data_IF_484567182198
#
_entry.id   IF_484567182198
#
_cell.length_a   1.000
_cell.length_b   1.000
_cell.length_c   1.000
_cell.angle_alpha   90.00
_cell.angle_beta   90.00
_cell.angle_gamma   90.00
#
_symmetry.space_group_name_H-M   'P 1'
#
loop_
_entity.id
_entity.type
_entity.pdbx_description
1 polymer ?
#
# COMPACT_ATOMS: atom_id res chain seq x y z
N UNK A 1 16.83 -5.22 -78.28
CA UNK A 1 15.62 -5.75 -78.94
C UNK A 1 14.42 -6.26 -77.51
N UNK A 2 13.23 -5.84 -77.51
CA UNK A 2 12.91 -5.83 -76.35
C UNK A 2 12.18 -7.48 -76.25
N UNK A 3 12.90 -7.80 -74.85
CA UNK A 3 12.45 -9.53 -74.58
C UNK A 3 10.80 -9.77 -75.07
N UNK A 4 10.51 -10.20 -75.99
CA UNK A 4 8.71 -10.53 -76.01
C UNK A 4 8.52 -11.41 -75.06
N UNK A 5 7.74 -11.05 -73.73
CA UNK A 5 7.38 -11.83 -72.87
C UNK A 5 6.33 -13.21 -73.39
N UNK A 6 6.88 -14.39 -73.28
CA UNK A 6 5.68 -15.32 -73.30
C UNK A 6 4.72 -15.29 -72.40
N UNK A 7 3.22 -15.51 -73.13
CA UNK A 7 2.22 -15.63 -72.04
C UNK A 7 2.32 -17.30 -71.29
N UNK A 8 2.23 -17.03 -69.71
CA UNK A 8 2.59 -17.73 -68.97
C UNK A 8 1.34 -19.09 -69.06
N UNK A 9 1.44 -20.13 -68.86
CA UNK A 9 0.57 -20.98 -68.67
C UNK A 9 0.90 -21.60 -67.74
N UNK A 10 -0.28 -23.15 -66.99
CA UNK A 10 0.35 -23.85 -65.70
C UNK A 10 1.40 -24.50 -66.06
N UNK A 11 1.21 -25.52 -67.80
CA UNK A 11 2.15 -26.36 -68.43
C UNK A 11 3.77 -25.66 -68.14
N UNK A 12 3.48 -24.35 -68.90
CA UNK A 12 4.82 -23.93 -69.00
C UNK A 12 5.20 -23.06 -67.96
N UNK A 13 4.61 -22.80 -66.74
CA UNK A 13 5.31 -23.02 -65.25
C UNK A 13 5.78 -24.30 -64.64
N UNK A 14 5.14 -25.37 -64.52
CA UNK A 14 5.33 -26.63 -63.92
C UNK A 14 6.39 -27.06 -64.77
N UNK A 15 6.79 -26.92 -65.82
CA UNK A 15 7.89 -26.39 -66.30
C UNK A 15 9.09 -25.89 -66.21
N UNK A 16 9.10 -24.95 -65.65
CA UNK A 16 10.12 -24.22 -65.50
C UNK A 16 10.52 -24.14 -64.27
N UNK A 17 9.59 -24.64 -63.46
CA UNK A 17 9.92 -25.23 -61.71
C UNK A 17 10.43 -26.17 -62.19
N UNK A 18 10.42 -27.52 -62.68
CA UNK A 18 11.09 -29.09 -62.81
C UNK A 18 12.85 -28.11 -63.26
N UNK A 19 12.42 -27.48 -64.42
CA UNK A 19 14.17 -27.05 -64.20
C UNK A 19 14.78 -26.19 -63.86
N UNK A 20 13.92 -25.05 -63.13
CA UNK A 20 14.58 -24.55 -61.79
C UNK A 20 14.92 -25.64 -60.58
N UNK A 21 14.25 -26.25 -60.17
CA UNK A 21 14.51 -27.67 -59.09
C UNK A 21 16.19 -28.36 -59.81
N UNK A 22 16.57 -28.54 -60.23
CA UNK A 22 17.80 -29.47 -61.59
C UNK A 22 19.05 -27.99 -61.71
N UNK A 23 18.34 -26.48 -61.60
CA UNK A 23 19.31 -25.70 -62.09
C UNK A 23 20.25 -25.26 -60.20
N UNK A 24 21.20 -24.63 -61.13
CA UNK A 24 21.86 -23.75 -59.87
C UNK A 24 21.91 -22.66 -59.28
N UNK A 25 21.20 -22.02 -60.18
CA UNK A 25 20.69 -20.48 -60.21
C UNK A 25 19.49 -21.00 -58.67
N UNK A 26 19.97 -19.69 -57.93
CA UNK A 26 18.89 -19.14 -56.10
C UNK A 26 17.91 -18.65 -56.31
N UNK A 27 17.41 -17.87 -57.53
CA UNK A 27 16.30 -17.41 -57.84
C UNK A 27 15.83 -16.90 -59.22
N UNK A 28 14.66 -17.04 -59.47
CA UNK A 28 14.45 -17.32 -61.17
C UNK A 28 13.35 -16.40 -61.26
N UNK A 29 13.25 -15.56 -62.37
CA UNK A 29 11.77 -14.43 -62.70
C UNK A 29 11.05 -15.02 -63.97
N UNK A 30 9.83 -15.44 -64.19
CA UNK A 30 9.14 -15.62 -64.78
C UNK A 30 8.17 -14.63 -65.46
N UNK A 31 8.14 -13.78 -66.24
CA UNK A 31 7.66 -12.57 -66.20
C UNK A 31 6.49 -13.24 -67.68
N UNK A 32 5.14 -13.09 -66.87
CA UNK A 32 3.53 -13.05 -67.82
C UNK A 32 3.34 -12.10 -69.26
N UNK A 33 3.44 -12.82 -70.05
CA UNK A 33 3.04 -11.81 -71.75
C UNK A 33 1.45 -11.33 -71.59
N UNK A 34 0.56 -12.40 -70.80
CA UNK A 34 -0.56 -12.33 -70.75
C UNK A 34 -1.09 -10.81 -69.56
N UNK A 35 -0.43 -10.51 -68.38
CA UNK A 35 -0.96 -9.62 -67.75
C UNK A 35 0.80 -8.58 -67.46
N UNK A 36 0.97 -7.66 -68.29
CA UNK A 36 2.52 -6.87 -67.97
C UNK A 36 2.50 -6.39 -66.76
N UNK A 37 3.72 -6.50 -65.75
CA UNK A 37 3.82 -6.34 -64.73
C UNK A 37 3.49 -7.45 -64.11
N UNK A 38 3.03 -8.41 -64.03
CA UNK A 38 2.73 -9.90 -63.33
C UNK A 38 4.17 -11.01 -63.20
N UNK A 39 4.72 -10.99 -62.66
CA UNK A 39 5.87 -11.98 -62.54
C UNK A 39 5.75 -13.42 -61.44
N UNK A 40 6.05 -14.45 -61.83
CA UNK A 40 6.16 -15.76 -60.62
C UNK A 40 7.95 -15.64 -60.37
N UNK A 41 8.25 -15.67 -59.33
CA UNK A 41 9.04 -15.16 -58.59
C UNK A 41 9.34 -16.56 -58.01
N UNK A 42 10.62 -17.70 -58.50
CA UNK A 42 11.08 -18.87 -58.30
C UNK A 42 11.97 -18.54 -57.49
N UNK A 43 12.18 -19.38 -56.02
CA UNK A 43 13.33 -18.93 -55.28
C UNK A 43 13.18 -20.29 -54.50
N UNK A 44 14.73 -21.00 -54.68
CA UNK A 44 15.57 -21.94 -53.62
C UNK A 44 15.65 -21.62 -51.84
N UNK A 45 14.90 -22.48 -51.12
CA UNK A 45 14.75 -22.16 -49.93
C UNK A 45 15.33 -23.23 -49.20
N UNK A 46 15.30 -23.33 -48.16
CA UNK A 46 16.11 -24.22 -46.89
C UNK A 46 15.08 -25.31 -47.07
N UNK A 47 13.62 -25.46 -47.54
CA UNK A 47 12.57 -26.49 -47.15
C UNK A 47 12.50 -26.91 -48.28
N UNK A 48 12.96 -26.40 -49.79
CA UNK A 48 12.55 -26.44 -51.11
C UNK A 48 12.35 -25.58 -51.93
N UNK A 49 11.87 -25.73 -52.69
CA UNK A 49 11.20 -24.54 -54.17
C UNK A 49 10.03 -24.13 -54.14
N UNK A 50 9.96 -22.27 -53.73
CA UNK A 50 8.69 -21.87 -53.74
C UNK A 50 8.72 -20.85 -55.26
N UNK A 51 7.56 -20.64 -55.23
CA UNK A 51 7.30 -20.14 -56.16
C UNK A 51 6.08 -18.52 -55.92
N UNK A 52 6.48 -17.65 -55.94
CA UNK A 52 5.82 -16.47 -55.19
C UNK A 52 5.06 -15.03 -56.53
N UNK A 53 3.82 -15.50 -56.53
CA UNK A 53 3.51 -14.31 -57.42
C UNK A 53 4.28 -12.63 -57.64
N UNK A 54 4.58 -11.66 -58.17
CA UNK A 54 5.17 -10.69 -57.81
C UNK A 54 4.26 -9.31 -59.14
N UNK A 55 4.11 -8.32 -58.39
CA UNK A 55 3.99 -7.51 -59.59
C UNK A 55 5.06 -6.48 -59.17
N UNK A 56 5.09 -5.83 -60.71
CA UNK A 56 5.98 -4.46 -61.14
C UNK A 56 5.90 -3.72 -61.92
N UNK A 57 5.60 -2.46 -61.59
CA UNK A 57 5.31 -1.60 -62.63
C UNK A 57 4.84 -0.33 -61.85
N UNK A 58 4.41 0.72 -62.61
CA UNK A 58 4.01 1.97 -61.62
C UNK A 58 4.89 2.24 -60.29
N UNK A 59 5.83 2.47 -60.29
CA UNK A 59 6.94 2.77 -59.07
C UNK A 59 7.17 1.67 -58.28
N UNK A 60 6.06 0.65 -58.41
CA UNK A 60 6.28 -0.74 -56.98
C UNK A 60 7.09 -1.79 -57.49
N UNK A 61 7.73 -2.70 -56.68
CA UNK A 61 8.18 -3.74 -57.24
C UNK A 61 7.49 -4.97 -56.21
N UNK A 62 6.85 -5.54 -55.94
CA UNK A 62 6.46 -6.44 -54.79
C UNK A 62 5.73 -7.61 -54.65
N UNK A 63 5.82 -8.16 -53.21
CA UNK A 63 4.56 -9.34 -53.18
C UNK A 63 3.51 -9.17 -54.06
N UNK A 64 2.78 -9.84 -54.69
CA UNK A 64 1.07 -9.67 -54.77
C UNK A 64 0.56 -10.45 -53.91
N UNK A 65 -0.22 -9.49 -52.81
CA UNK A 65 -0.64 -10.57 -51.84
C UNK A 65 -0.02 -11.63 -50.39
N UNK A 66 1.14 -11.64 -51.37
CA UNK A 66 1.78 -13.01 -50.40
C UNK A 66 1.54 -14.15 -51.46
N UNK A 67 0.64 -14.24 -52.53
CA UNK A 67 0.15 -15.73 -53.09
C UNK A 67 1.52 -16.27 -53.78
N UNK A 68 1.05 -17.58 -53.59
CA UNK A 68 2.42 -18.60 -54.10
C UNK A 68 1.69 -19.62 -55.23
N UNK A 69 1.90 -19.57 -55.96
CA UNK A 69 2.04 -21.06 -56.89
C UNK A 69 2.26 -22.36 -56.32
N UNK A 70 1.57 -23.85 -56.37
CA UNK A 70 0.20 -23.63 -57.28
C UNK A 70 -1.15 -23.45 -56.47
N UNK A 71 -1.19 -22.75 -55.43
CA UNK A 71 -2.64 -22.35 -54.36
C UNK A 71 -3.17 -21.21 -55.22
N UNK A 72 -2.37 -20.07 -55.95
CA UNK A 72 -3.20 -19.43 -56.35
C UNK A 72 -2.18 -19.44 -58.46
N UNK A 73 -3.46 -19.99 -59.17
CA UNK A 73 -3.34 -20.03 -60.38
C UNK A 73 -3.00 -19.16 -61.37
N UNK A 74 -2.75 -19.11 -62.77
CA UNK A 74 -2.15 -18.11 -63.27
C UNK A 74 -3.32 -17.10 -63.72
N UNK A 75 -4.38 -17.48 -63.81
CA UNK A 75 -5.32 -17.14 -64.34
C UNK A 75 -6.10 -15.98 -63.13
N UNK A 76 -5.67 -16.63 -62.10
CA UNK A 76 -6.38 -16.21 -60.77
C UNK A 76 -5.48 -14.72 -60.48
N UNK A 77 -3.97 -15.33 -60.39
CA UNK A 77 -2.94 -14.09 -59.93
C UNK A 77 -3.12 -13.09 -61.19
N UNK A 78 -3.53 -13.16 -62.68
CA UNK A 78 -4.04 -11.77 -63.47
C UNK A 78 -4.94 -11.01 -63.29
N UNK A 79 -6.17 -11.90 -62.54
CA UNK A 79 -7.13 -11.30 -62.32
C UNK A 79 -6.57 -10.16 -61.11
N UNK A 80 -6.15 -10.71 -60.08
CA UNK A 80 -5.76 -9.77 -58.94
C UNK A 80 -4.49 -8.94 -59.16
N UNK A 81 -3.36 -9.43 -59.95
CA UNK A 81 -2.68 -8.59 -61.01
C UNK A 81 -3.48 -6.74 -61.42
N UNK A 82 -4.67 -7.21 -62.08
CA UNK A 82 -5.31 -6.14 -62.89
C UNK A 82 -5.74 -5.11 -62.04
N UNK A 83 -6.42 -5.78 -60.42
CA UNK A 83 -7.03 -5.14 -59.73
C UNK A 83 -6.03 -4.66 -58.91
N UNK A 84 -5.16 -4.81 -58.34
CA UNK A 84 -3.99 -4.03 -57.90
C UNK A 84 -3.57 -3.09 -58.53
N UNK A 85 -3.11 -3.25 -60.44
CA UNK A 85 -2.86 -1.93 -60.99
C UNK A 85 -3.84 -1.29 -61.07
N UNK A 86 -5.06 -1.65 -60.93
CA UNK A 86 -6.34 -0.82 -61.18
C UNK A 86 -6.49 0.38 -59.97
N UNK A 87 -6.26 -0.39 -58.89
CA UNK A 87 -6.20 0.82 -57.83
C UNK A 87 -4.74 1.44 -57.49
N UNK A 88 -3.58 1.05 -58.25
CA UNK A 88 -2.51 2.16 -57.94
C UNK A 88 -3.07 3.32 -58.95
N UNK A 89 -3.50 2.72 -60.25
CA UNK A 89 -3.76 4.02 -61.16
C UNK A 89 -5.24 5.08 -60.40
N UNK A 90 -5.60 4.94 -59.97
CA UNK A 90 -6.60 5.55 -59.11
C UNK A 90 -5.78 6.25 -58.12
N UNK A 91 -4.53 6.14 -57.33
CA UNK A 91 -3.70 6.87 -56.20
C UNK A 91 -4.02 5.70 -54.85
N UNK A 92 -4.65 4.86 -55.55
CA UNK A 92 -4.59 3.70 -53.96
C UNK A 92 -3.14 2.58 -53.90
N UNK A 93 -2.95 2.37 -53.33
CA UNK A 93 -2.09 1.27 -53.03
C UNK A 93 -3.01 0.11 -51.64
N UNK A 94 -3.05 -0.65 -53.01
CA UNK A 94 -3.97 -1.79 -51.69
C UNK A 94 -3.59 -2.17 -50.92
N UNK A 95 -1.97 -2.34 -50.44
CA UNK A 95 -1.20 -2.63 -49.33
C UNK A 95 -1.30 -1.92 -48.52
N UNK A 96 -0.56 -0.52 -48.46
CA UNK A 96 -0.94 0.20 -47.61
C UNK A 96 -2.23 0.55 -47.24
N UNK A 97 -3.44 0.87 -47.79
CA UNK A 97 -4.08 0.86 -47.64
C UNK A 97 -4.93 0.22 -46.82
N UNK A 98 -4.74 -1.64 -46.90
CA UNK A 98 -4.99 -2.32 -45.88
C UNK A 98 -3.93 -2.68 -44.62
N UNK A 99 -3.00 -2.23 -44.63
CA UNK A 99 -2.16 -1.61 -43.55
C UNK A 99 -2.41 -0.46 -42.63
N UNK A 100 -3.28 0.41 -43.73
CA UNK A 100 -4.21 1.87 -42.78
C UNK A 100 -5.16 1.23 -42.14
N UNK A 101 -5.94 0.26 -42.32
CA UNK A 101 -7.37 -0.17 -42.34
C UNK A 101 -6.72 -0.97 -41.33
N UNK A 102 -5.81 -2.08 -41.17
CA UNK A 102 -5.54 -2.53 -39.68
C UNK A 102 -4.81 -1.96 -38.56
N UNK A 103 -4.34 -0.85 -38.90
CA UNK A 103 -3.82 -0.02 -37.45
C UNK A 103 -4.90 0.99 -37.37
N UNK A 104 -6.38 1.44 -38.09
CA UNK A 104 -7.01 2.11 -37.50
C UNK A 104 -8.22 1.25 -37.00
N UNK A 105 -8.56 -0.05 -37.02
CA UNK A 105 -9.04 -1.23 -36.50
C UNK A 105 -8.14 -2.37 -34.76
N UNK A 106 -6.81 -1.58 -35.22
CA UNK A 106 -6.06 -1.95 -33.50
C UNK A 106 -6.11 -0.32 -32.94
N UNK A 107 -6.31 0.59 -33.37
CA UNK A 107 -6.68 1.39 -32.30
C UNK A 107 -7.94 1.92 -32.31
N UNK A 108 -9.03 1.56 -33.01
CA UNK A 108 -10.17 1.50 -32.39
C UNK A 108 -10.46 0.32 -30.78
N UNK A 109 -9.80 -0.97 -31.52
CA UNK A 109 -9.82 -1.82 -30.41
C UNK A 109 -9.18 -1.45 -29.14
N UNK A 110 -7.74 -0.85 -29.38
CA UNK A 110 -7.55 -0.43 -28.09
C UNK A 110 -7.96 0.66 -27.66
N UNK A 111 -8.72 1.66 -28.26
CA UNK A 111 -9.15 2.80 -27.39
C UNK A 111 -10.95 2.11 -26.60
N UNK A 112 -11.34 1.03 -27.65
CA UNK A 112 -12.44 0.53 -27.00
C UNK A 112 -12.13 -0.06 -25.15
N UNK A 113 -10.85 -0.80 -25.39
CA UNK A 113 -10.15 -1.14 -24.45
C UNK A 113 -10.11 -0.27 -22.89
N UNK A 114 -9.38 1.14 -23.39
CA UNK A 114 -9.42 2.01 -22.60
C UNK A 114 -10.64 2.79 -21.92
N UNK A 115 -11.49 2.64 -22.85
CA UNK A 115 -12.76 2.96 -22.49
C UNK A 115 -14.07 1.80 -21.49
N UNK A 116 -13.29 0.89 -21.79
CA UNK A 116 -14.20 -0.02 -21.01
C UNK A 116 -13.48 -0.40 -19.38
N UNK A 117 -11.99 0.12 -19.13
CA UNK A 117 -11.39 -0.02 -18.35
C UNK A 117 -11.43 1.25 -17.53
N UNK A 118 -12.10 0.72 -16.39
CA UNK A 118 -13.03 2.10 -15.30
C UNK A 118 -11.88 1.68 -14.26
N UNK A 119 -12.08 3.06 -13.13
CA UNK A 119 -11.34 3.44 -12.32
C UNK A 119 -11.48 2.39 -10.94
N UNK A 120 -12.80 1.29 -10.86
CA UNK A 120 -12.82 0.75 -10.56
C UNK A 120 -12.02 -0.57 -10.32
N UNK A 121 -11.95 -0.89 -12.03
CA UNK A 121 -11.02 -2.51 -12.66
C UNK A 121 -9.93 -1.78 -12.04
N UNK A 122 -9.14 -0.63 -12.16
CA UNK A 122 -8.11 -0.37 -12.41
C UNK A 122 -8.06 -0.06 -10.67
N UNK A 123 -8.27 -0.05 -9.81
CA UNK A 123 -8.12 0.21 -8.57
C UNK A 123 -8.13 -1.54 -7.72
N UNK A 124 -9.53 -1.90 -8.43
CA UNK A 124 -9.38 -3.39 -8.28
C UNK A 124 -7.90 -4.07 -8.14
N UNK A 125 -7.39 -3.96 -9.50
CA UNK A 125 -5.79 -4.50 -9.90
C UNK A 125 -4.61 -4.33 -9.78
N UNK A 126 -4.76 -2.72 -8.70
CA UNK A 126 -3.82 -1.96 -8.27
C UNK A 126 -3.62 -2.98 -7.29
N UNK A 127 -5.08 -3.00 -6.45
CA UNK A 127 -4.91 -3.68 -4.59
C UNK A 127 -4.24 -4.67 -4.73
N UNK A 128 -4.89 -5.90 -5.96
CA UNK A 128 -3.91 -6.98 -5.76
C UNK A 128 -2.84 -7.41 -6.48
N UNK A 129 -1.81 -6.58 -7.11
CA UNK A 129 -0.79 -5.95 -7.30
C UNK A 129 0.49 -5.91 -5.94
N UNK A 130 -0.56 -4.55 -5.45
CA UNK A 130 0.38 -3.91 -4.17
C UNK A 130 0.01 -5.13 -2.92
N UNK A 131 -0.97 -5.77 -2.98
CA UNK A 131 -0.69 -7.40 -2.26
C UNK A 131 -0.20 -8.14 -2.29
N UNK A 132 0.20 -8.98 -3.51
CA UNK A 132 1.02 -9.26 -3.79
C UNK A 132 2.71 -8.80 -3.32
N UNK A 133 2.69 -7.60 -4.30
CA UNK A 133 3.94 -7.08 -3.19
C UNK A 133 4.55 -6.94 -1.97
N UNK A 134 3.56 -7.24 -1.48
CA UNK A 134 3.21 -7.29 -0.03
C UNK A 134 4.26 -5.68 0.71
N UNK A 135 3.52 -4.86 0.18
CA UNK A 135 3.75 -3.29 0.48
C UNK A 135 2.87 -2.91 1.68
N UNK A 136 2.29 -4.00 2.45
CA UNK A 136 1.65 -3.65 3.79
C UNK A 136 2.42 -3.99 4.96
N UNK A 137 3.45 -5.09 4.53
CA UNK A 137 4.08 -6.05 5.61
C UNK A 137 4.32 -5.52 6.90
N UNK A 138 5.05 -4.63 7.05
CA UNK A 138 5.31 -3.39 7.74
C UNK A 138 4.35 -2.55 8.14
N UNK A 139 2.69 -2.63 8.03
CA UNK A 139 1.73 -1.74 8.18
C UNK A 139 0.71 -2.37 8.70
N UNK A 140 0.40 -2.59 9.95
CA UNK A 140 -0.62 -3.65 10.16
C UNK A 140 -1.88 -2.66 10.51
N UNK A 141 -2.90 -3.40 9.74
CA UNK A 141 -4.14 -2.93 8.89
C UNK A 141 -3.96 -1.48 8.22
N UNK A 142 -2.77 -1.26 7.17
CA UNK A 142 -2.91 -0.57 6.23
C UNK A 142 -3.70 -1.04 4.80
N UNK A 143 -3.36 -2.49 4.55
CA UNK A 143 -4.18 -3.45 3.61
C UNK A 143 -5.83 -2.95 3.63
N UNK A 144 -6.34 -3.23 4.98
CA UNK A 144 -7.78 -2.78 5.60
C UNK A 144 -7.75 -1.64 5.57
N UNK A 145 -6.94 -0.31 5.51
CA UNK A 145 -7.15 1.16 5.30
C UNK A 145 -7.61 1.07 4.06
N UNK A 146 -6.90 0.54 3.13
CA UNK A 146 -6.99 1.25 2.14
C UNK A 146 -8.09 0.33 1.12
N UNK A 147 -8.26 -0.52 1.64
CA UNK A 147 -10.13 -0.83 1.40
C UNK A 147 -10.69 -0.39 1.67
N UNK A 148 -11.36 -0.07 2.95
CA UNK A 148 -12.28 0.77 3.59
C UNK A 148 -12.19 2.39 2.35
N UNK A 149 -10.83 2.90 2.11
CA UNK A 149 -11.02 3.91 1.69
C UNK A 149 -11.60 3.75 0.40
N UNK A 150 -11.34 2.75 -0.75
CA UNK A 150 -11.55 2.17 -1.99
C UNK A 150 -13.15 2.43 -1.91
N UNK A 151 -13.56 1.05 -1.24
CA UNK A 151 -14.80 0.63 -0.68
C UNK A 151 -16.06 1.69 -0.65
N UNK A 152 -15.37 2.75 0.27
CA UNK A 152 -16.39 3.68 2.06
C UNK A 152 -16.18 4.69 0.97
N UNK A 153 -15.38 5.29 0.12
CA UNK A 153 -14.97 6.70 -0.54
C UNK A 153 -15.11 7.21 -1.95
N UNK A 154 -14.19 6.05 -2.12
CA UNK A 154 -13.94 6.16 -3.57
C UNK A 154 -14.36 5.84 -4.63
N UNK A 155 -14.35 4.32 -4.64
CA UNK A 155 -15.36 3.82 -5.50
C UNK A 155 -16.94 3.96 -5.60
N UNK A 156 -17.68 4.60 -4.40
CA UNK A 156 -19.03 4.68 -4.67
C UNK A 156 -19.47 5.74 -5.67
N UNK A 157 -18.37 6.64 -5.95
CA UNK A 157 -18.48 7.99 -6.62
C UNK A 157 -17.82 8.38 -8.04
N UNK A 158 -16.63 7.04 -8.45
CA UNK A 158 -15.72 7.21 -9.27
C UNK A 158 -15.51 5.86 -9.87
N UNK A 159 -15.96 5.10 -9.15
CA UNK A 159 -15.93 3.41 -9.86
C UNK A 159 -16.00 3.11 -11.39
N UNK A 160 -17.38 4.10 -11.57
CA UNK A 160 -18.03 3.76 -12.87
C UNK A 160 -16.98 4.32 -14.19
N UNK A 161 -16.23 5.38 -13.32
CA UNK A 161 -15.32 6.29 -14.55
C UNK A 161 -14.49 5.81 -15.60
N UNK A 162 -14.09 5.68 -16.64
CA UNK A 162 -13.13 5.25 -17.33
C UNK A 162 -12.06 5.91 -17.06
N UNK A 163 -11.06 5.03 -17.05
CA UNK A 163 -9.65 5.34 -16.38
C UNK A 163 -8.84 6.50 -17.12
N UNK A 164 -8.97 6.77 -18.32
CA UNK A 164 -8.61 7.72 -18.98
C UNK A 164 -9.12 8.73 -19.06
N UNK A 165 -10.25 9.07 -18.89
CA UNK A 165 -11.06 10.35 -18.78
C UNK A 165 -10.91 10.60 -17.42
N UNK A 166 -10.43 10.36 -16.44
CA UNK A 166 -10.35 10.29 -14.98
C UNK A 166 -9.25 12.06 -14.46
N UNK A 167 -10.01 12.85 -14.02
CA UNK A 167 -9.76 14.03 -14.29
C UNK A 167 -9.53 14.83 -12.56
N UNK A 168 -8.69 15.45 -12.32
CA UNK A 168 -9.05 16.52 -11.17
C UNK A 168 -10.63 16.59 -10.72
N UNK A 169 -11.18 17.13 -11.43
CA UNK A 169 -13.14 16.78 -11.52
C UNK A 169 -13.59 15.87 -10.67
N UNK A 170 -13.34 14.63 -10.88
CA UNK A 170 -13.78 13.52 -10.45
C UNK A 170 -13.23 13.34 -9.00
N UNK A 171 -11.77 13.60 -9.13
CA UNK A 171 -11.41 13.86 -7.34
C UNK A 171 -11.60 14.55 -6.40
N UNK A 172 -12.35 15.73 -6.76
CA UNK A 172 -12.92 16.68 -6.52
C UNK A 172 -14.36 16.18 -5.63
N UNK A 173 -14.99 15.29 -6.75
CA UNK A 173 -16.40 14.72 -6.40
C UNK A 173 -16.10 13.92 -5.22
N UNK A 174 -14.77 13.33 -5.38
CA UNK A 174 -14.53 12.31 -4.09
C UNK A 174 -14.64 13.24 -2.88
N UNK A 175 -13.80 14.12 -2.89
CA UNK A 175 -13.65 15.39 -2.04
C UNK A 175 -14.86 15.66 -1.27
N UNK A 176 -15.64 16.26 -2.30
CA UNK A 176 -16.74 16.76 -1.48
C UNK A 176 -17.94 15.19 -1.24
N UNK A 177 -18.14 14.26 -1.16
CA UNK A 177 -18.64 12.99 -0.97
C UNK A 177 -18.54 12.40 0.63
N UNK A 178 -19.79 12.95 1.14
CA UNK A 178 -20.51 12.90 2.72
C UNK A 178 -19.33 14.01 3.28
N UNK A 179 -18.80 15.30 2.57
CA UNK A 179 -18.27 16.06 3.16
C UNK A 179 -16.71 15.59 3.72
N UNK A 180 -15.99 14.71 3.08
CA UNK A 180 -14.79 13.78 3.12
C UNK A 180 -13.88 14.64 3.52
N UNK A 181 -13.60 15.65 2.75
CA UNK A 181 -12.73 17.17 2.47
C UNK A 181 -12.45 17.91 4.24
N UNK A 182 -13.72 18.40 4.46
CA UNK A 182 -13.64 19.13 5.15
C UNK A 182 -14.18 18.46 6.53
N UNK A 183 -14.83 17.35 7.12
CA UNK A 183 -15.02 16.57 8.22
C UNK A 183 -13.76 15.38 8.38
N UNK A 184 -12.84 15.50 7.22
CA UNK A 184 -11.78 13.98 8.03
C UNK A 184 -11.04 14.50 7.09
N UNK A 185 -10.05 15.24 7.00
CA UNK A 185 -9.23 15.87 6.36
C UNK A 185 -7.72 14.51 6.04
N UNK A 186 -7.56 14.13 7.15
CA UNK A 186 -6.80 12.97 6.95
C UNK A 186 -6.75 11.54 6.52
N UNK A 187 -8.25 11.56 6.52
CA UNK A 187 -8.93 10.62 5.48
C UNK A 187 -8.56 10.80 4.02
N UNK A 188 -8.98 11.87 3.54
CA UNK A 188 -9.31 12.34 2.58
C UNK A 188 -7.57 12.90 1.93
N UNK A 189 -6.62 12.65 3.02
CA UNK A 189 -5.34 13.00 2.00
C UNK A 189 -5.07 11.43 1.67
N UNK A 190 -5.59 10.49 2.41
CA UNK A 190 -5.47 9.20 2.27
C UNK A 190 -5.72 8.86 0.74
N UNK A 191 -7.22 8.53 0.21
CA UNK A 191 -7.76 8.63 -0.39
C UNK A 191 -6.88 9.38 -2.17
N UNK A 192 -6.79 10.52 -1.84
CA UNK A 192 -6.22 10.86 -2.94
C UNK A 192 -4.89 10.35 -3.21
N UNK A 193 -4.07 10.14 -2.16
CA UNK A 193 -3.09 9.42 -2.47
C UNK A 193 -2.82 8.08 -3.09
N UNK A 194 -4.11 7.14 -2.65
CA UNK A 194 -4.74 6.19 -3.21
C UNK A 194 -4.99 6.38 -4.59
N UNK A 195 -5.63 7.64 -4.86
CA UNK A 195 -5.99 7.69 -6.33
C UNK A 195 -4.73 8.07 -7.45
N UNK A 196 -4.19 8.93 -7.00
CA UNK A 196 -2.77 8.73 -7.62
C UNK A 196 -2.02 7.74 -7.80
N UNK A 197 -2.33 6.88 -7.12
CA UNK A 197 -1.28 5.28 -7.19
C UNK A 197 -2.12 4.73 -8.15
N UNK A 198 -3.31 4.64 -8.14
CA UNK A 198 -4.10 4.22 -9.28
C UNK A 198 -4.10 4.50 -10.72
N UNK A 199 -4.00 6.26 -10.76
CA UNK A 199 -4.05 6.90 -12.04
C UNK A 199 -2.63 5.86 -12.77
N UNK A 200 -1.50 5.77 -11.61
CA UNK A 200 -0.35 6.04 -12.16
C UNK A 200 -0.32 4.50 -12.24
N UNK A 201 -0.73 3.57 -11.91
CA UNK A 201 -0.96 1.99 -12.37
C UNK A 201 -1.52 1.87 -13.51
N UNK A 202 -2.64 2.52 -14.06
CA UNK A 202 -3.57 2.66 -15.11
C UNK A 202 -2.40 3.04 -15.93
N UNK A 203 -1.67 4.25 -16.06
CA UNK A 203 -0.55 4.93 -16.95
C UNK A 203 0.49 4.02 -17.14
N UNK A 204 0.90 2.98 -16.38
CA UNK A 204 1.85 2.37 -16.46
C UNK A 204 1.76 1.10 -17.05
N UNK A 205 0.55 0.59 -17.05
CA UNK A 205 -0.20 -0.37 -17.76
C UNK A 205 -0.81 -0.19 -19.06
N UNK A 206 -0.62 1.26 -19.92
CA UNK A 206 -1.27 1.43 -20.98
C UNK A 206 -2.69 1.52 -21.16
N UNK A 207 -3.82 1.69 -19.75
CA UNK A 207 -5.01 2.05 -19.95
C UNK A 207 -5.48 3.55 -19.71
N UNK A 208 -4.34 3.96 -19.29
CA UNK A 208 -4.15 5.20 -19.37
C UNK A 208 -3.56 6.20 -20.09
N UNK A 209 -3.80 7.68 -20.99
CA UNK A 209 -2.48 8.24 -21.82
C UNK A 209 -1.61 9.25 -20.59
N UNK A 210 -2.50 9.63 -19.83
CA UNK A 210 -2.14 10.80 -18.98
C UNK A 210 -1.08 10.46 -18.18
N UNK A 211 0.13 11.26 -17.65
CA UNK A 211 0.86 10.84 -16.48
C UNK A 211 0.58 11.11 -15.68
N UNK A 212 -0.13 12.37 -15.45
CA UNK A 212 -0.73 13.72 -14.48
C UNK A 212 -0.79 12.79 -13.32
N UNK A 213 -1.21 13.13 -11.89
CA UNK A 213 -1.66 13.03 -10.97
C UNK A 213 -2.71 13.49 -10.15
N UNK A 214 -3.79 13.41 -10.64
CA UNK A 214 -5.10 14.11 -10.99
C UNK A 214 -5.56 14.86 -9.57
N UNK A 215 -5.26 13.99 -8.44
CA UNK A 215 -4.75 14.08 -6.69
C UNK A 215 -4.11 14.79 -6.20
N UNK A 216 -3.13 15.36 -7.25
CA UNK A 216 -1.98 16.50 -6.53
C UNK A 216 -2.66 17.61 -5.99
N UNK A 217 -1.94 18.30 -5.18
CA UNK A 217 -3.13 19.55 -4.66
C UNK A 217 -1.86 20.55 -5.26
N UNK A 218 -2.66 21.09 -6.58
CA UNK A 218 -2.09 21.96 -7.43
C UNK A 218 -3.14 22.72 -8.45
N UNK A 219 -3.06 23.70 -9.18
CA UNK A 219 -3.86 23.91 -10.10
C UNK A 219 -5.72 24.37 -10.03
N UNK A 220 -6.15 23.46 -10.24
CA UNK A 220 -7.60 23.52 -10.25
C UNK A 220 -8.11 23.11 -9.06
N UNK A 221 -7.95 22.11 -9.03
CA UNK A 221 -7.99 20.62 -7.62
C UNK A 221 -7.88 21.89 -6.45
N UNK A 222 -6.54 22.71 -5.98
CA UNK A 222 -5.94 23.12 -5.23
C UNK A 222 -7.14 24.02 -4.69
N UNK A 223 -7.25 25.21 -6.10
CA UNK A 223 -8.00 26.78 -6.23
C UNK A 223 -9.64 26.19 -5.69
N UNK A 224 -10.14 25.11 -6.17
CA UNK A 224 -11.38 24.68 -5.78
C UNK A 224 -11.53 24.10 -4.47
N UNK A 225 -10.57 23.35 -3.58
CA UNK A 225 -10.34 22.94 -2.16
C UNK A 225 -10.04 23.58 -1.39
N UNK A 226 -9.29 24.85 -1.55
CA UNK A 226 -8.38 26.20 -0.86
C UNK A 226 -9.82 26.79 -0.39
N UNK A 227 -10.90 26.86 -1.43
CA UNK A 227 -12.50 27.46 -0.62
C UNK A 227 -13.46 27.21 0.26
N UNK A 228 -12.97 25.30 -0.02
CA UNK A 228 -13.51 24.80 1.24
C UNK A 228 -12.79 24.63 2.54
N UNK A 229 -13.64 25.58 3.72
CA UNK A 229 -12.74 25.80 5.22
C UNK A 229 -13.12 24.43 5.93
N UNK A 230 -12.25 23.79 5.77
CA UNK A 230 -12.00 22.95 6.54
C UNK A 230 -12.44 22.60 8.04
N UNK A 231 -13.30 21.96 8.70
CA UNK A 231 -13.62 21.91 10.08
C UNK A 231 -12.52 21.48 11.12
N UNK A 232 -11.90 22.83 11.53
CA UNK A 232 -10.66 22.68 12.39
C UNK A 232 -11.30 21.55 13.69
N UNK A 233 -11.09 20.29 13.38
CA UNK A 233 -10.67 20.29 14.56
C UNK A 233 -9.80 20.02 15.13
N UNK A 234 -10.12 20.71 16.53
CA UNK A 234 -9.19 20.73 18.02
C UNK A 234 -8.67 19.25 17.81
N UNK A 235 -7.10 19.33 17.69
CA UNK A 235 -6.43 17.94 18.28
C UNK A 235 -6.80 17.53 19.60
N UNK A 236 -7.39 16.34 19.26
CA UNK A 236 -7.84 15.98 20.57
C UNK A 236 -6.03 14.81 20.82
N UNK A 237 -5.99 14.49 22.32
CA UNK A 237 -5.23 13.76 22.60
C UNK A 237 -5.77 12.55 22.96
N UNK A 238 -4.79 11.34 23.18
CA UNK A 238 -5.04 9.90 23.74
C UNK A 238 -5.58 10.21 25.43
N UNK A 239 -7.22 9.73 25.37
CA UNK A 239 -7.59 9.62 26.52
C UNK A 239 -7.26 8.89 27.50
N UNK A 240 -6.92 10.02 28.82
CA UNK A 240 -6.28 9.44 30.25
C UNK A 240 -7.59 9.29 31.18
N UNK A 241 -6.66 8.99 32.03
CA UNK A 241 -6.60 9.14 33.50
C UNK A 241 -5.88 10.37 34.01
N UNK A 242 -6.57 11.69 34.25
CA UNK A 242 -5.84 12.87 34.96
C UNK A 242 -4.14 12.76 35.93
N UNK A 243 -3.38 12.99 35.87
CA UNK A 243 -2.46 12.63 36.94
C UNK A 243 -2.85 12.41 38.70
N UNK A 244 -3.50 13.10 38.92
CA UNK A 244 -3.29 13.31 40.23
C UNK A 244 -4.72 12.28 40.88
N UNK A 245 -5.01 11.32 39.75
CA UNK A 245 -6.43 10.33 39.97
C UNK A 245 -5.59 9.46 39.77
N UNK A 246 -3.85 9.17 39.50
CA UNK A 246 -3.28 7.47 39.02
C UNK A 246 -3.50 6.96 40.20
N UNK A 247 -3.24 7.80 41.45
CA UNK A 247 -2.68 6.59 42.33
C UNK A 247 -3.87 5.68 43.05
N UNK A 248 -5.55 6.51 43.06
CA UNK A 248 -7.10 5.96 42.95
C UNK A 248 -7.10 4.55 41.94
N UNK A 249 -6.90 5.54 40.89
CA UNK A 249 -7.11 4.26 39.47
C UNK A 249 -6.45 3.16 39.61
N UNK A 250 -5.24 3.13 40.21
CA UNK A 250 -4.06 2.08 40.45
C UNK A 250 -4.65 1.52 41.14
N UNK A 251 -5.13 1.67 42.38
CA UNK A 251 -5.68 1.15 43.47
C UNK A 251 -6.98 0.18 42.82
N UNK A 252 -7.55 0.88 42.07
CA UNK A 252 -9.25 0.25 42.08
C UNK A 252 -8.70 -1.07 40.51
N UNK A 253 -7.89 -0.80 40.10
CA UNK A 253 -7.54 -2.13 39.47
C UNK A 253 -7.41 -3.46 40.24
N UNK A 254 -6.80 -3.18 41.47
CA UNK A 254 -6.72 -4.34 42.34
C UNK A 254 -7.66 -5.10 42.54
N UNK A 255 -9.28 -4.70 42.60
CA UNK A 255 -10.91 -4.82 42.42
C UNK A 255 -10.71 -5.80 41.68
N UNK A 256 -10.29 -5.86 40.60
CA UNK A 256 -10.01 -7.15 39.66
C UNK A 256 -9.23 -7.72 39.52
N UNK A 257 -9.40 -9.28 39.57
CA UNK A 257 -8.96 -10.47 39.01
C UNK A 257 -8.97 -10.75 38.34
N UNK A 258 -7.81 -11.25 37.55
CA UNK A 258 -7.13 -11.66 35.93
C UNK A 258 -6.28 -11.16 35.44
N UNK A 259 -5.75 -11.99 34.46
CA UNK A 259 -4.09 -11.75 33.84
C UNK A 259 -4.54 -9.86 33.09
N UNK A 260 -5.97 -9.56 32.70
CA UNK A 260 -5.95 -8.21 32.46
C UNK A 260 -5.90 -6.88 32.81
N UNK A 261 -6.01 -7.23 34.55
CA UNK A 261 -6.09 -5.85 35.42
C UNK A 261 -4.52 -5.97 35.59
N UNK A 262 -3.44 -7.29 35.62
CA UNK A 262 -2.08 -7.44 35.42
C UNK A 262 -1.40 -6.19 34.59
N UNK A 263 -1.90 -7.01 33.52
CA UNK A 263 -1.29 -6.68 32.28
C UNK A 263 -1.99 -4.67 32.04
N UNK A 264 -2.73 -4.10 32.61
CA UNK A 264 -2.88 -2.81 32.48
C UNK A 264 -1.95 -2.03 33.75
N UNK A 265 -1.77 -2.49 34.58
CA UNK A 265 -0.52 -2.55 35.82
C UNK A 265 0.64 -2.16 35.19
N UNK A 266 1.09 -3.44 34.10
CA UNK A 266 2.84 -3.52 33.79
C UNK A 266 2.55 -2.34 32.91
N UNK A 267 1.35 -2.27 31.80
CA UNK A 267 1.31 -1.18 30.72
C UNK A 267 2.19 0.55 31.39
N UNK A 268 0.81 0.76 32.78
CA UNK A 268 1.26 1.93 33.50
C UNK A 268 2.68 2.22 34.09
N UNK A 269 3.08 1.24 34.75
CA UNK A 269 4.18 1.39 35.32
C UNK A 269 5.13 1.01 34.57
N UNK A 270 5.35 0.56 33.60
CA UNK A 270 6.42 0.65 32.18
C UNK A 270 6.15 1.55 31.21
N UNK A 271 5.26 2.58 31.19
CA UNK A 271 4.79 3.80 30.22
C UNK A 271 4.64 3.00 28.97
N UNK A 272 4.84 2.13 29.10
CA UNK A 272 4.53 1.16 27.51
C UNK A 272 3.30 1.32 26.86
N UNK A 273 3.13 1.68 25.11
CA UNK A 273 2.36 1.45 24.37
C UNK A 273 1.65 -0.32 24.43
N UNK A 274 0.17 -0.13 24.70
CA UNK A 274 -0.59 -1.56 24.46
C UNK A 274 -0.14 -2.57 23.34
N UNK A 275 0.34 -2.09 22.56
CA UNK A 275 0.85 -3.08 21.07
C UNK A 275 2.41 -3.46 21.64
N UNK A 276 2.84 -2.61 22.59
CA UNK A 276 3.80 -3.62 23.35
C UNK A 276 3.87 -4.94 24.12
N UNK A 277 2.58 -4.79 25.22
CA UNK A 277 2.62 -5.24 25.79
C UNK A 277 1.97 -6.84 25.36
N UNK A 278 0.85 -6.54 25.20
CA UNK A 278 -0.57 -7.22 24.61
C UNK A 278 -0.04 -8.10 23.38
N UNK A 279 -0.53 -8.73 23.17
CA UNK A 279 -0.57 -9.82 21.64
C UNK A 279 -0.84 -8.99 20.38
N UNK A 280 0.21 -8.86 19.41
CA UNK A 280 0.30 -8.18 17.92
C UNK A 280 0.85 -9.49 17.09
N UNK A 281 0.01 -9.30 15.88
CA UNK A 281 0.55 -10.76 14.94
C UNK A 281 1.21 -9.61 13.73
N UNK A 282 2.44 -10.20 13.56
CA UNK A 282 3.44 -9.44 12.46
C UNK A 282 3.64 -10.49 11.51
N UNK A 283 4.18 -10.19 10.40
CA UNK A 283 4.60 -10.55 9.29
C UNK A 283 6.20 -10.53 9.05
N UNK A 284 6.90 -11.88 9.11
CA UNK A 284 8.55 -11.97 9.07
C UNK A 284 8.23 -11.42 7.33
N UNK A 285 9.72 -10.27 7.25
CA UNK A 285 9.30 -9.28 6.10
C UNK A 285 10.09 -10.42 4.90
N UNK A 286 10.98 -11.39 5.27
CA UNK A 286 11.60 -12.34 4.60
C UNK A 286 10.91 -13.57 4.05
N UNK A 287 10.42 -14.59 4.85
CA UNK A 287 9.68 -15.25 4.97
C UNK A 287 7.58 -15.36 5.12
N UNK A 288 7.35 -14.25 5.13
CA UNK A 288 5.77 -13.90 5.07
C UNK A 288 5.16 -14.55 5.73
N UNK A 289 5.93 -15.59 6.67
CA UNK A 289 5.15 -16.21 7.39
C UNK A 289 4.56 -15.14 9.05
N UNK A 290 3.26 -15.08 9.85
CA UNK A 290 2.80 -14.97 10.43
C UNK A 290 3.15 -15.06 12.01
N UNK A 291 3.64 -14.08 12.76
CA UNK A 291 4.38 -14.82 13.81
C UNK A 291 3.25 -13.59 15.04
N UNK A 292 3.71 -13.95 15.78
CA UNK A 292 2.92 -13.07 17.19
C UNK A 292 3.78 -12.64 18.11
N UNK A 293 3.83 -11.51 18.59
CA UNK A 293 4.48 -10.82 19.67
C UNK A 293 3.64 -10.42 20.57
N UNK A 294 4.41 -10.57 22.23
CA UNK A 294 3.54 -10.12 23.40
C UNK A 294 4.58 -10.25 24.16
N UNK A 295 4.62 -9.67 24.95
CA UNK A 295 5.62 -9.45 26.40
C UNK A 295 6.00 -10.99 26.85
N UNK A 296 7.46 -11.49 26.82
CA UNK A 296 8.04 -12.81 26.82
C UNK A 296 8.74 -12.49 28.36
N UNK A 297 8.65 -13.89 28.91
CA UNK A 297 9.70 -14.19 30.11
C UNK A 297 11.24 -14.11 29.55
N UNK A 298 11.13 -14.14 28.63
CA UNK A 298 12.64 -14.35 27.65
C UNK A 298 13.67 -12.84 27.74
N UNK A 299 12.58 -12.17 27.38
CA UNK A 299 12.79 -10.64 27.25
C UNK A 299 12.94 -9.84 28.45
N UNK A 300 12.79 -10.62 29.41
CA UNK A 300 12.44 -9.77 31.19
C UNK A 300 14.01 -10.35 31.80
N UNK A 301 14.50 -9.58 32.56
CA UNK A 301 15.75 -9.53 33.35
C UNK A 301 15.40 -8.86 34.57
N UNK A 302 14.67 -10.36 35.97
CA UNK A 302 14.44 -9.09 37.21
C UNK A 302 15.61 -8.65 37.87
N UNK A 303 16.87 -9.11 37.74
CA UNK A 303 18.03 -8.63 38.44
C UNK A 303 18.61 -7.25 37.91
N UNK A 304 18.32 -7.31 36.67
CA UNK A 304 18.99 -6.09 36.25
C UNK A 304 17.75 -5.21 36.28
N UNK A 305 16.83 -5.41 36.04
CA UNK A 305 15.49 -4.46 36.48
C UNK A 305 15.51 -4.30 35.09
N UNK A 306 15.01 -4.97 33.86
CA UNK A 306 15.52 -4.28 32.69
C UNK A 306 14.33 -5.53 31.90
N UNK A 307 13.51 -4.82 30.95
CA UNK A 307 12.57 -5.29 29.76
C UNK A 307 13.06 -5.02 28.35
N UNK A 308 13.76 -6.19 27.70
CA UNK A 308 14.08 -5.51 26.09
C UNK A 308 13.67 -5.88 25.23
N UNK A 309 13.15 -4.68 24.62
CA UNK A 309 12.29 -5.07 23.28
C UNK A 309 12.77 -4.73 21.97
N UNK A 310 12.76 -5.97 21.14
CA UNK A 310 12.75 -6.48 19.77
C UNK A 310 12.58 -5.08 18.91
N UNK A 311 13.37 -4.54 17.93
CA UNK A 311 12.89 -3.77 17.18
C UNK A 311 11.50 -3.92 16.12
N UNK A 312 11.09 -5.07 15.93
CA UNK A 312 9.92 -5.37 15.71
C UNK A 312 8.49 -5.07 16.14
N UNK A 313 8.66 -4.99 17.20
CA UNK A 313 7.53 -4.41 18.21
C UNK A 313 7.29 -2.94 18.33
N UNK A 314 8.73 -2.19 18.05
CA UNK A 314 8.93 -0.50 17.84
C UNK A 314 8.57 -0.21 16.72
N UNK A 315 7.31 0.90 16.94
CA UNK A 315 6.79 1.97 15.87
C UNK A 315 7.36 2.27 14.81
N UNK A 316 9.02 2.32 15.74
CA UNK A 316 10.00 3.19 14.83
C UNK A 316 11.23 2.35 13.80
N UNK A 317 10.91 2.18 12.35
CA UNK A 317 11.68 1.74 11.77
C UNK A 317 13.53 2.03 12.12
N UNK A 318 14.11 1.16 12.24
CA UNK A 318 15.83 1.75 11.98
C UNK A 318 16.30 1.94 13.18
N UNK A 319 15.58 1.19 14.59
CA UNK A 319 16.34 1.49 16.32
C UNK A 319 16.95 -0.05 15.97
N UNK A 320 17.84 -0.33 17.18
CA UNK A 320 18.35 -1.31 17.86
C UNK A 320 17.07 -2.01 18.73
N UNK A 321 18.03 -2.82 19.23
CA UNK A 321 16.60 -3.07 20.89
C UNK A 321 16.56 -2.32 21.68
N UNK A 322 15.44 -1.71 22.36
CA UNK A 322 15.03 -0.84 23.22
C UNK A 322 15.08 -1.18 24.71
N UNK A 323 15.54 -1.02 25.71
CA UNK A 323 15.70 -1.65 26.79
C UNK A 323 14.13 -0.60 27.42
N UNK A 324 13.55 -1.39 28.53
CA UNK A 324 12.56 -0.60 29.53
C UNK A 324 13.28 -0.52 31.12
N UNK A 325 13.22 0.23 31.67
CA UNK A 325 13.65 -0.13 32.85
C UNK A 325 12.85 -0.32 33.72
N UNK A 326 12.73 -1.21 34.62
CA UNK A 326 11.71 -1.67 35.08
C UNK A 326 11.77 -1.00 36.83
N UNK A 327 10.61 -0.53 37.28
CA UNK A 327 10.48 0.04 38.37
C UNK A 327 10.47 -1.27 39.67
N UNK A 328 10.80 -1.12 40.89
CA UNK A 328 10.53 -1.85 42.03
C UNK A 328 9.36 -2.23 42.51
N UNK A 329 8.45 -2.03 42.00
CA UNK A 329 7.27 -2.09 42.10
C UNK A 329 6.29 -2.68 40.35
N UNK A 330 6.98 -2.55 39.20
CA UNK A 330 7.45 -3.28 38.13
C UNK A 330 7.23 -4.68 38.46
N UNK A 331 8.59 -4.89 38.87
CA UNK A 331 9.36 -6.43 39.06
C UNK A 331 8.96 -6.72 40.44
N UNK A 332 8.08 -6.41 41.79
CA UNK A 332 7.27 -7.16 42.54
C UNK A 332 5.50 -7.61 41.28
N UNK A 333 5.26 -6.73 40.98
CA UNK A 333 4.06 -7.15 40.22
C UNK A 333 4.26 -8.59 38.96
N UNK A 334 5.78 -8.39 38.47
CA UNK A 334 6.17 -9.48 37.42
C UNK A 334 6.30 -10.79 38.33
N UNK A 335 6.57 -11.02 39.55
CA UNK A 335 7.18 -11.59 40.35
C UNK A 335 5.62 -12.47 40.92
N UNK A 336 4.64 -11.65 41.50
CA UNK A 336 3.55 -12.08 41.28
C UNK A 336 2.43 -12.90 40.03
N UNK A 337 3.21 -12.71 38.85
CA UNK A 337 2.38 -13.76 37.69
C UNK A 337 2.85 -14.49 37.83
N UNK A 338 1.80 -16.14 38.09
CA UNK A 338 2.61 -17.46 37.47
C UNK A 338 3.20 -17.55 36.39
N UNK A 339 4.28 -18.25 36.61
CA UNK A 339 5.04 -18.60 35.06
C UNK A 339 4.23 -20.24 34.92
N UNK A 340 4.36 -20.39 33.64
CA UNK A 340 3.46 -22.08 33.21
C UNK A 340 4.64 -22.53 32.43
N UNK A 341 4.71 -23.90 32.58
CA UNK A 341 5.91 -24.50 32.47
C UNK A 341 5.73 -24.38 30.65
N UNK A 342 6.89 -23.85 30.19
CA UNK A 342 6.71 -24.26 28.70
C UNK A 342 6.19 -23.02 27.81
N UNK A 343 5.29 -22.07 28.56
CA UNK A 343 5.16 -20.92 28.21
C UNK A 343 5.70 -19.45 27.76
N UNK A 344 6.07 -18.94 26.86
CA UNK A 344 6.90 -17.86 26.69
C UNK A 344 6.31 -16.91 27.31
N UNK A 345 4.72 -16.91 27.17
CA UNK A 345 4.16 -15.30 27.48
C UNK A 345 3.96 -14.96 29.29
N UNK A 346 4.10 -13.88 29.46
CA UNK A 346 4.06 -13.03 30.55
C UNK A 346 2.79 -13.21 31.07
N UNK A 347 1.72 -12.46 29.98
CA UNK A 347 0.29 -12.02 30.38
C UNK A 347 -0.33 -13.61 29.11
N UNK A 348 -0.87 -14.36 29.78
CA UNK A 348 -1.51 -15.26 29.36
C UNK A 348 -3.07 -15.75 30.51
N UNK A 349 -3.95 -16.62 29.94
CA UNK A 349 -5.09 -17.10 30.62
C UNK A 349 -4.81 -18.61 31.15
N UNK A 350 -4.36 -19.06 29.83
CA UNK A 350 -4.73 -21.10 29.15
C UNK A 350 -3.33 -21.21 28.97
N UNK A 351 -2.36 -20.44 30.04
CA UNK A 351 -0.74 -21.07 29.60
C UNK A 351 -0.30 -21.20 28.40
N UNK A 352 -1.01 -20.81 27.06
CA UNK A 352 -0.52 -21.55 26.11
C UNK A 352 -0.35 -20.10 24.93
N UNK A 353 -1.69 -19.14 25.08
CA UNK A 353 -2.02 -17.79 24.50
C UNK A 353 -1.37 -16.79 24.81
N UNK A 354 -0.78 -15.57 24.62
CA UNK A 354 -0.61 -14.21 24.85
C UNK A 354 -2.14 -13.64 24.48
N UNK A 355 -2.49 -12.82 25.99
CA UNK A 355 -3.35 -12.14 25.76
C UNK A 355 -3.97 -10.93 24.66
N UNK A 356 -5.19 -10.94 24.35
CA UNK A 356 -5.26 -10.19 23.12
C UNK A 356 -5.63 -8.64 23.27
N UNK A 357 -5.11 -7.96 22.18
CA UNK A 357 -6.03 -6.58 21.92
C UNK A 357 -7.38 -5.91 22.82
N UNK A 358 -7.61 -5.15 22.97
CA UNK A 358 -8.55 -4.76 23.54
C UNK A 358 -8.96 -5.29 25.57
N UNK A 359 -7.90 -5.97 25.65
CA UNK A 359 -8.24 -6.61 27.11
C UNK A 359 -8.11 -5.71 28.24
N UNK A 360 -7.01 -4.99 27.85
CA UNK A 360 -6.38 -3.67 28.98
C UNK A 360 -7.81 -2.65 29.03
N UNK A 361 -8.38 -2.04 27.79
CA UNK A 361 -9.60 -1.26 27.43
C UNK A 361 -10.70 -1.89 28.55
N UNK A 362 -11.02 -3.27 28.56
CA UNK A 362 -12.25 -3.97 28.96
C UNK A 362 -12.20 -3.81 30.27
N UNK A 363 -10.87 -3.45 31.37
CA UNK A 363 -10.67 -3.97 32.44
C UNK A 363 -11.17 -2.34 32.74
N UNK A 364 -11.32 -1.49 32.34
CA UNK A 364 -11.56 0.30 32.38
C UNK A 364 -12.64 0.36 32.26
N UNK A 365 -13.24 -0.20 31.18
CA UNK A 365 -15.00 -0.23 31.03
C UNK A 365 -15.65 -0.95 32.14
N UNK A 366 -14.92 -2.55 32.52
CA UNK A 366 -15.64 -2.85 34.08
C UNK A 366 -15.39 -1.94 35.49
N UNK A 367 -14.41 -1.09 35.35
CA UNK A 367 -14.02 -0.41 36.61
C UNK A 367 -14.68 0.76 36.30
N UNK A 368 -15.85 1.09 35.02
CA UNK A 368 -16.04 2.02 35.05
C UNK A 368 -17.75 1.47 35.31
N UNK A 369 -18.11 0.77 34.69
CA UNK A 369 -19.31 0.26 35.28
C UNK A 369 -19.39 -0.16 36.41
N UNK A 370 -18.66 -0.42 37.27
CA UNK A 370 -18.35 -0.77 38.85
C UNK A 370 -18.85 0.58 39.53
N UNK A 371 -17.81 1.74 39.29
CA UNK A 371 -18.40 3.29 39.85
C UNK A 371 -19.47 3.99 39.16
N UNK A 372 -20.13 3.82 37.86
CA UNK A 372 -21.58 3.77 38.26
C UNK A 372 -22.23 2.93 38.84
N UNK A 373 -22.44 1.87 39.27
CA UNK A 373 -22.87 1.20 39.69
C UNK A 373 -23.36 1.62 41.64
N UNK A 374 -21.98 2.32 42.15
CA UNK A 374 -21.72 3.08 43.08
C UNK A 374 -22.28 5.07 43.18
N UNK A 375 -22.69 5.06 41.86
CA UNK A 375 -22.74 6.81 41.77
C UNK A 375 -21.42 7.37 42.40
N UNK A 376 -20.33 6.51 41.86
CA UNK A 376 -18.83 7.31 41.48
C UNK A 376 -18.66 8.03 40.43
N UNK A 377 -17.45 9.18 40.31
CA UNK A 377 -17.13 9.46 38.99
C UNK A 377 -16.35 8.63 38.01
N UNK A 378 -17.03 8.32 36.78
CA UNK A 378 -15.81 7.36 36.08
C UNK A 378 -14.84 7.84 35.49
N UNK A 379 -14.07 6.73 34.89
CA UNK A 379 -12.74 7.39 34.75
C UNK A 379 -12.71 7.92 33.17
N UNK A 380 -13.45 8.89 33.23
CA UNK A 380 -13.40 9.98 31.71
C UNK A 380 -12.42 10.94 31.58
N UNK A 381 -11.87 10.90 30.57
CA UNK A 381 -11.10 11.81 29.98
C UNK A 381 -11.64 13.18 29.70
N UNK A 382 -12.24 13.93 30.68
CA UNK A 382 -12.78 15.59 30.65
C UNK A 382 -12.79 16.10 29.23
N UNK A 383 -11.53 16.59 29.04
CA UNK A 383 -11.20 17.41 27.82
C UNK A 383 -11.50 16.79 26.34
N UNK A 384 -11.28 15.67 26.37
CA UNK A 384 -12.08 14.84 25.08
C UNK A 384 -13.69 14.32 25.16
N UNK A 385 -13.98 14.61 26.57
CA UNK A 385 -15.55 14.29 27.13
C UNK A 385 -16.25 15.55 26.22
N UNK A 386 -15.66 16.65 26.81
CA UNK A 386 -16.16 18.05 26.23
C UNK A 386 -15.75 18.51 24.64
N UNK A 387 -15.13 18.07 24.01
CA UNK A 387 -14.64 18.38 22.62
C UNK A 387 -15.40 17.21 22.07
N UNK A 388 -15.43 16.38 22.42
CA UNK A 388 -16.70 14.93 21.41
C UNK A 388 -18.09 15.06 21.97
N UNK A 389 -18.43 15.44 23.10
CA UNK A 389 -19.73 16.15 23.49
C UNK A 389 -20.61 15.16 23.54
N UNK A 390 -19.66 14.11 24.41
CA UNK A 390 -20.37 12.57 24.90
C UNK A 390 -18.92 12.17 25.55
N UNK A 391 -19.48 11.71 27.01
CA UNK A 391 -18.80 10.62 27.60
C UNK A 391 -17.30 9.86 26.98
N UNK A 392 -16.25 10.21 27.39
CA UNK A 392 -14.89 9.04 26.17
C UNK A 392 -14.05 8.61 27.71
N UNK A 393 -14.18 7.36 27.82
CA UNK A 393 -13.17 6.51 28.90
C UNK A 393 -11.87 6.99 28.36
N UNK A 394 -10.99 6.78 29.93
CA UNK A 394 -9.59 6.77 29.75
C UNK A 394 -9.31 5.47 29.29
N UNK A 395 -8.05 5.56 28.41
CA UNK A 395 -7.79 4.15 27.39
C UNK A 395 -6.12 3.96 28.03
N UNK A 396 -6.06 2.54 28.34
CA UNK A 396 -4.99 2.36 28.60
C UNK A 396 -3.22 3.04 27.80
N UNK A 397 -3.52 3.53 25.84
CA UNK A 397 -2.30 4.28 26.11
C UNK A 397 -2.25 5.52 26.63
N UNK A 398 -3.50 6.13 26.81
CA UNK A 398 -3.55 7.78 26.88
C UNK A 398 -2.93 7.49 28.68
N UNK A 399 -3.60 6.85 29.63
CA UNK A 399 -3.13 6.63 30.81
C UNK A 399 -1.80 6.32 31.20
N UNK A 400 -1.19 5.28 30.38
CA UNK A 400 0.33 4.72 30.38
C UNK A 400 0.97 5.63 30.22
N UNK A 401 0.97 6.57 29.06
CA UNK A 401 2.06 7.49 28.55
C UNK A 401 1.25 9.02 28.77
N UNK A 402 0.35 9.32 28.54
CA UNK A 402 0.46 10.90 29.09
C UNK A 402 0.43 11.08 30.00
N UNK A 403 -0.29 10.20 31.26
CA UNK A 403 -0.12 10.61 32.62
C UNK A 403 1.13 10.80 33.34
N UNK A 404 1.80 9.77 32.80
CA UNK A 404 3.35 9.83 33.22
C UNK A 404 4.08 11.03 32.46
N UNK A 405 4.11 11.08 31.64
CA UNK A 405 4.57 12.27 30.85
C UNK A 405 4.40 13.44 31.72
N UNK A 406 2.74 13.83 31.63
CA UNK A 406 2.39 15.02 32.54
C UNK A 406 3.06 15.10 34.27
N UNK A 407 2.84 13.96 34.23
CA UNK A 407 3.24 13.83 36.15
C UNK A 407 4.69 14.69 36.23
N UNK A 408 5.90 13.36 35.46
CA UNK A 408 7.07 13.93 35.28
C UNK A 408 7.08 15.43 34.89
N UNK A 409 6.42 16.11 34.39
CA UNK A 409 6.80 17.61 33.29
C UNK A 409 5.85 18.31 34.50
N UNK A 410 4.97 18.27 35.65
CA UNK A 410 4.62 19.19 36.29
C UNK A 410 5.13 20.13 37.22
N UNK A 411 4.47 21.45 37.06
CA UNK A 411 5.20 22.51 38.19
C UNK A 411 4.69 21.83 39.61
N UNK A 412 3.94 21.12 40.22
CA UNK A 412 3.45 20.02 41.34
C UNK A 412 4.29 19.72 41.61
N UNK A 413 5.25 19.81 43.00
CA UNK A 413 5.55 19.26 43.52
C UNK A 413 7.07 19.24 42.77
N UNK A 414 7.17 20.45 41.90
CA UNK A 414 8.40 20.40 41.13
C UNK A 414 9.16 19.19 40.36
N UNK A 415 8.64 18.56 40.29
CA UNK A 415 8.70 17.41 38.66
C UNK A 415 9.56 18.06 37.69
N UNK A 416 8.83 18.84 37.05
CA UNK A 416 9.80 19.39 36.11
C UNK A 416 11.19 20.13 36.08
N UNK A 417 11.39 20.33 37.38
CA UNK A 417 12.90 20.26 37.77
C UNK A 417 13.58 18.85 38.20
N UNK A 418 12.89 18.31 38.99
CA UNK A 418 13.83 16.85 39.10
C UNK A 418 14.24 15.97 37.74
N UNK A 419 13.40 16.06 37.04
CA UNK A 419 13.42 14.94 36.35
C UNK A 419 13.85 15.43 34.80
N UNK A 420 14.56 14.47 34.24
CA UNK A 420 15.55 15.12 33.10
C UNK A 420 14.72 14.87 31.61
N UNK A 421 13.88 15.82 31.27
CA UNK A 421 13.22 16.22 29.96
C UNK A 421 13.34 15.33 28.70
N UNK A 422 14.72 14.45 28.34
CA UNK A 422 15.53 13.74 27.58
C UNK A 422 15.51 12.32 27.97
N UNK A 423 15.52 12.45 29.04
CA UNK A 423 15.44 11.07 30.04
C UNK A 423 13.66 10.50 30.27
N UNK A 424 12.65 11.04 30.01
CA UNK A 424 11.50 11.27 30.17
C UNK A 424 11.03 10.65 28.77
N UNK A 425 10.95 11.33 27.73
CA UNK A 425 11.45 11.19 26.41
C UNK A 425 11.81 10.26 25.84
N UNK A 426 12.81 9.49 26.67
CA UNK A 426 13.33 8.03 26.11
C UNK A 426 12.59 7.27 26.76
N UNK A 427 12.25 7.41 27.65
CA UNK A 427 11.01 6.12 28.68
C UNK A 427 10.02 6.27 27.67
N UNK A 428 9.75 6.86 27.26
CA UNK A 428 8.59 6.85 26.02
C UNK A 428 8.57 6.68 25.11
N UNK A 429 10.16 5.97 24.39
CA UNK A 429 10.64 5.99 23.22
C UNK A 429 10.35 6.36 21.88
N UNK A 430 10.63 8.00 22.84
CA UNK A 430 10.42 8.98 21.56
C UNK A 430 11.89 9.61 20.81
N UNK A 431 11.89 10.26 19.85
CA UNK A 431 13.23 10.56 19.25
C UNK A 431 13.77 11.85 19.95
N UNK A 432 14.70 11.49 20.77
CA UNK A 432 15.21 12.79 21.01
C UNK A 432 16.99 13.05 20.52
N UNK A 433 16.57 13.91 19.68
CA UNK A 433 17.88 14.15 18.40
C UNK A 433 17.36 15.59 17.57
N UNK A 434 18.39 16.23 17.49
CA UNK A 434 18.66 18.05 17.07
C UNK A 434 18.06 17.49 15.56
N UNK A 435 17.41 18.44 15.34
CA UNK A 435 17.21 19.19 14.13
C UNK A 435 18.33 19.25 13.13
N UNK A 436 19.79 19.51 13.50
CA UNK A 436 21.04 18.97 13.14
C UNK A 436 21.54 17.78 12.54
N UNK A 437 21.05 16.53 12.71
CA UNK A 437 21.41 15.25 11.89
C UNK A 437 22.24 14.51 12.86
N UNK A 438 21.72 14.03 14.28
CA UNK A 438 21.88 12.95 14.59
C UNK A 438 23.43 12.30 14.97
N UNK A 439 24.42 12.42 14.41
CA UNK A 439 25.20 12.12 14.84
C UNK A 439 26.43 12.04 16.17
N UNK A 440 26.47 12.74 16.81
CA UNK A 440 27.02 13.22 17.96
C UNK A 440 26.06 12.31 19.30
N UNK A 441 27.14 11.69 19.83
CA UNK A 441 26.06 10.96 21.34
C UNK A 441 24.92 11.29 21.46
N UNK A 442 24.28 9.86 21.92
CA UNK A 442 22.88 9.17 22.25
C UNK A 442 23.43 9.34 23.74
N UNK A 443 23.65 9.61 24.68
CA UNK A 443 23.38 9.12 26.08
C UNK A 443 22.18 8.44 26.06
N UNK A 444 22.29 7.29 26.45
CA UNK A 444 21.43 6.21 27.00
C UNK A 444 20.63 6.98 28.30
N UNK A 445 21.03 7.57 29.28
CA UNK A 445 20.84 8.20 30.36
C UNK A 445 19.66 7.11 31.07
N UNK A 446 20.60 5.92 31.19
CA UNK A 446 20.09 4.89 32.38
C UNK A 446 19.32 4.99 33.29
N UNK A 447 20.20 6.05 33.98
CA UNK A 447 20.29 5.83 35.70
C UNK A 447 19.35 7.11 35.65
N UNK A 448 19.17 8.03 35.17
CA UNK A 448 17.85 9.22 34.92
C UNK A 448 16.73 8.79 34.58
N UNK A 449 16.60 7.34 33.77
CA UNK A 449 15.20 6.79 33.27
C UNK A 449 14.80 5.68 34.36
N UNK A 450 15.60 5.43 35.24
CA UNK A 450 15.60 4.26 35.90
C UNK A 450 15.15 5.32 37.24
N UNK A 451 15.88 6.36 37.47
CA UNK A 451 14.74 7.51 38.78
C UNK A 451 13.15 7.77 37.79
N UNK A 452 13.06 8.15 36.92
CA UNK A 452 11.94 8.01 36.63
C UNK A 452 11.13 7.14 36.56
N UNK A 453 11.19 6.17 36.29
CA UNK A 453 10.46 4.90 36.33
C UNK A 453 10.67 4.57 37.92
N UNK A 454 11.55 4.37 38.68
CA UNK A 454 10.97 4.29 40.32
C UNK A 454 10.61 5.57 40.92
N UNK A 455 10.18 6.33 40.72
CA UNK A 455 9.40 7.35 41.22
C UNK A 455 8.17 7.73 40.62
N UNK A 456 7.85 6.99 39.07
CA UNK A 456 6.40 6.82 39.27
C UNK A 456 5.60 5.41 39.22
N UNK A 457 6.46 4.37 39.91
CA UNK A 457 6.29 3.10 40.26
C UNK A 457 5.68 3.92 41.69
N UNK A 458 6.27 4.36 42.33
CA UNK A 458 5.94 4.60 44.05
C UNK A 458 4.73 5.40 43.96
N UNK A 459 5.04 6.60 42.71
CA UNK A 459 3.71 7.18 42.92
C UNK A 459 2.08 6.83 42.36
N UNK A 460 2.20 5.60 41.18
CA UNK A 460 1.08 4.92 40.99
C UNK A 460 0.77 3.85 42.30
N UNK A 461 1.93 3.79 43.11
CA UNK A 461 1.16 2.69 44.08
C UNK A 461 0.70 3.01 45.13
N UNK A 462 1.89 4.17 45.77
CA UNK A 462 1.37 4.97 47.20
C UNK A 462 0.81 5.89 47.02
N UNK A 463 0.48 6.64 45.98
CA UNK A 463 -0.16 8.47 45.41
C UNK A 463 1.36 8.95 46.40
N UNK A 464 2.34 8.86 46.57
CA UNK A 464 3.31 9.73 47.24
C UNK A 464 4.63 10.58 46.26
N UNK A 465 4.67 11.68 46.40
CA UNK A 465 5.94 12.39 45.76
C UNK A 465 7.26 12.05 46.25
N UNK A 466 8.49 12.03 45.38
CA UNK A 466 9.83 11.54 45.15
C UNK A 466 10.08 12.11 46.93
N UNK A 467 9.67 13.61 47.65
CA UNK A 467 9.91 14.50 48.50
C UNK A 467 9.67 13.53 49.56
N UNK A 468 8.27 12.66 49.57
CA UNK A 468 7.43 12.60 50.31
C UNK A 468 7.88 11.15 51.22
#
# INVERSE_FOLDING_TARGET
MPKVSVTLTDKSIRNALRAFKQSTSRKKRLCDGGCKGLNLILLKTNSGTSARWEVRGLGVERSLYGLTYPDCGINEARNKAREYFASLRSGIDPLIEKERIKQEQAEQTQEAIKQAYTFGKASHDWFEMVRKADKWINDAGGEKKAEINLRCHIIPVVGDVPINEFTWRHVYDVMMHNDLYRRKSEQAKKCRAIINQVCLYAHTHGYRDAEEEPARLIGALKAKLDLVVPVKKEKGHEPRVEPDDIPEFFAQIDEFEGVGAKMLKFCILTASRPGMVQKAIHKNPVTKIPFVTATRWDDIDLEAGTWTLSPIVMKMKGRDEFVVYLSSYAIALLRSIPRFEGCPWVFTRDGCNPVGAGTMARVIDSMNAKRRAQGLREWIDEKESKRLGRPINASPHGTARSSFRTWLTTDKHKNYQRFNIEAIELCLAHFVGDEYGGGYNRPDLSDSRRECMEAWGRYCTTGLYPDE
#
